data_IF_668087009827
#
_entry.id   IF_668087009827
#
_cell.length_a   1.000
_cell.length_b   1.000
_cell.length_c   1.000
_cell.angle_alpha   90.00
_cell.angle_beta   90.00
_cell.angle_gamma   90.00
#
_symmetry.space_group_name_H-M   'P 1'
#
loop_
_entity.id
_entity.type
_entity.pdbx_description
1 polymer ?
#
# COMPACT_ATOMS: atom_id res chain seq x y z
N UNK A 1 -23.86 -4.59 15.35
CA UNK A 1 -23.28 -5.38 14.57
C UNK A 1 -22.44 -4.52 13.51
N UNK A 2 -22.78 -2.68 13.26
CA UNK A 2 -22.58 -2.34 12.31
C UNK A 2 -20.59 -2.13 12.55
N UNK A 3 -20.31 -1.94 13.63
CA UNK A 3 -18.61 -1.72 14.32
C UNK A 3 -18.40 -2.94 14.00
N UNK A 4 -18.75 -4.44 13.97
CA UNK A 4 -17.67 -5.41 13.75
C UNK A 4 -17.60 -5.80 12.34
N UNK A 5 -18.68 -4.77 11.63
CA UNK A 5 -18.76 -5.23 10.23
C UNK A 5 -17.68 -3.86 9.58
N UNK A 6 -17.77 -3.11 10.28
CA UNK A 6 -16.78 -2.00 10.21
C UNK A 6 -15.08 -2.56 10.18
N UNK A 7 -14.38 -3.21 11.27
CA UNK A 7 -13.50 -3.87 11.74
C UNK A 7 -13.34 -5.22 10.42
N UNK A 8 -14.11 -5.80 10.42
CA UNK A 8 -13.79 -6.78 9.10
C UNK A 8 -13.46 -6.32 8.27
N UNK A 9 -14.07 -5.41 7.63
CA UNK A 9 -13.74 -4.48 6.27
C UNK A 9 -12.18 -4.05 6.34
N UNK A 10 -12.30 -3.17 7.13
CA UNK A 10 -10.77 -2.86 7.65
C UNK A 10 -9.28 -3.55 7.58
N UNK A 11 -10.15 -4.87 8.45
CA UNK A 11 -9.17 -5.82 8.16
C UNK A 11 -8.63 -6.59 7.40
N UNK A 12 -9.80 -6.93 5.78
CA UNK A 12 -9.82 -7.61 4.55
C UNK A 12 -8.89 -6.74 3.57
N UNK A 13 -9.38 -5.39 4.11
CA UNK A 13 -8.57 -3.95 3.34
C UNK A 13 -7.16 -4.21 3.55
N UNK A 14 -6.40 -3.77 4.79
CA UNK A 14 -5.26 -3.89 4.96
C UNK A 14 -4.47 -5.46 4.70
N UNK A 15 -5.26 -6.33 5.06
CA UNK A 15 -4.75 -7.66 4.77
C UNK A 15 -4.39 -7.72 2.84
N UNK A 16 -5.36 -7.36 2.26
CA UNK A 16 -5.09 -7.63 0.71
C UNK A 16 -4.06 -6.69 0.47
N UNK A 17 -4.21 -5.40 1.12
CA UNK A 17 -3.07 -3.79 0.24
C UNK A 17 -1.72 -5.01 0.95
N UNK A 18 -1.51 -5.13 1.97
CA UNK A 18 -0.21 -5.91 2.24
C UNK A 18 0.31 -7.09 1.63
N UNK A 19 -0.61 -8.05 1.13
CA UNK A 19 -0.40 -8.96 0.14
C UNK A 19 0.01 -8.51 -1.18
N UNK A 20 -0.93 -7.56 -1.72
CA UNK A 20 -0.65 -7.17 -2.94
C UNK A 20 0.72 -6.28 -2.92
N UNK A 21 1.84 -5.10 -2.10
CA UNK A 21 2.79 -4.78 -1.60
C UNK A 21 3.50 -6.22 -1.64
N UNK A 22 3.98 -7.30 -1.14
CA UNK A 22 4.82 -8.18 -0.70
C UNK A 22 4.54 -8.66 -2.08
N UNK A 23 3.56 -9.24 -2.55
CA UNK A 23 3.66 -10.29 -4.32
C UNK A 23 4.10 -9.27 -5.37
N UNK A 24 3.50 -7.67 -5.10
CA UNK A 24 3.89 -7.89 -6.68
C UNK A 24 4.84 -6.52 -6.50
N UNK A 25 5.33 -6.40 -5.41
CA UNK A 25 6.47 -4.87 -5.24
C UNK A 25 7.63 -5.97 -4.73
N UNK A 26 7.32 -6.11 -3.14
CA UNK A 26 8.88 -6.92 -2.18
C UNK A 26 9.15 -8.10 -3.25
N UNK A 27 8.96 -8.96 -2.90
CA UNK A 27 9.18 -10.10 -4.13
C UNK A 27 9.94 -10.19 -5.06
N UNK A 28 9.55 -9.36 -6.16
CA UNK A 28 10.49 -9.09 -7.60
C UNK A 28 11.60 -8.20 -7.20
N UNK A 29 11.32 -7.25 -6.23
CA UNK A 29 12.45 -6.35 -5.88
C UNK A 29 13.37 -6.61 -5.02
N UNK A 30 13.28 -7.78 -4.49
CA UNK A 30 14.40 -8.19 -3.59
C UNK A 30 14.88 -9.46 -4.57
N UNK A 31 14.40 -10.30 -5.14
CA UNK A 31 14.58 -11.31 -5.19
C UNK A 31 15.79 -10.57 -7.26
N UNK A 32 15.57 -9.58 -7.25
CA UNK A 32 16.26 -9.24 -8.86
C UNK A 32 18.07 -8.67 -8.37
N UNK A 33 18.50 -8.57 -7.05
CA UNK A 33 19.69 -8.56 -6.73
C UNK A 33 20.41 -9.61 -5.70
N UNK A 34 21.53 -9.93 -6.13
CA UNK A 34 22.70 -10.91 -6.00
C UNK A 34 23.02 -10.76 -4.65
N UNK A 35 23.53 -9.32 -4.43
CA UNK A 35 24.42 -9.05 -2.85
C UNK A 35 23.03 -8.40 -1.99
N UNK A 36 22.87 -9.66 -0.68
CA UNK A 36 22.06 -9.02 0.57
C UNK A 36 22.11 -7.90 0.88
N UNK A 37 23.51 -6.60 0.88
CA UNK A 37 23.05 -5.71 1.26
C UNK A 37 22.17 -4.42 0.07
N UNK A 38 22.48 -4.97 -1.13
CA UNK A 38 21.55 -4.62 -2.35
C UNK A 38 20.05 -4.59 -1.91
N UNK A 39 20.02 -6.26 -1.68
CA UNK A 39 18.10 -6.76 -1.04
C UNK A 39 17.49 -5.72 0.10
N UNK A 40 18.50 -5.24 0.54
CA UNK A 40 17.77 -4.66 2.07
C UNK A 40 17.23 -3.48 1.69
N UNK A 41 18.84 -2.52 0.74
CA UNK A 41 18.55 -1.22 0.07
C UNK A 41 16.96 -1.43 -0.42
N UNK A 42 17.07 -2.18 -1.63
CA UNK A 42 15.74 -2.49 -2.60
C UNK A 42 14.55 -2.62 -1.59
N UNK A 43 14.54 -3.46 -0.66
CA UNK A 43 13.60 -3.56 0.31
C UNK A 43 13.18 -1.95 0.66
N UNK A 44 13.67 -1.29 1.57
CA UNK A 44 13.54 -0.10 1.69
C UNK A 44 13.21 1.20 0.97
N UNK A 45 14.09 0.71 -0.64
CA UNK A 45 13.20 1.41 -1.49
C UNK A 45 11.59 0.77 -1.94
N UNK A 46 10.98 -0.06 -2.22
CA UNK A 46 9.80 -0.80 -1.64
C UNK A 46 8.74 0.02 -1.19
N UNK A 47 9.65 0.20 0.11
CA UNK A 47 8.56 0.36 1.12
C UNK A 47 7.85 2.08 0.70
N UNK A 48 9.29 2.73 0.57
CA UNK A 48 8.72 3.92 0.21
C UNK A 48 7.91 4.01 -0.95
N UNK A 49 8.16 3.96 -2.16
CA UNK A 49 6.98 3.34 -3.34
C UNK A 49 5.67 2.90 -2.59
N UNK A 50 5.35 2.02 -1.93
CA UNK A 50 4.17 1.66 -0.84
C UNK A 50 3.56 2.51 -0.32
N UNK A 51 4.02 3.60 0.36
CA UNK A 51 3.96 4.50 1.39
C UNK A 51 3.54 6.01 -0.16
N UNK A 52 4.09 6.02 -0.57
CA UNK A 52 3.53 6.81 -1.67
C UNK A 52 2.44 6.61 -3.10
N UNK A 53 2.66 5.22 -2.82
CA UNK A 53 1.15 4.58 -3.41
C UNK A 53 -0.05 5.22 -2.86
N UNK A 54 0.05 5.05 -1.50
CA UNK A 54 -1.07 4.92 -0.13
C UNK A 54 -1.01 6.77 -0.45
N UNK A 55 -0.17 6.89 -0.59
CA UNK A 55 -0.35 8.64 -0.16
C UNK A 55 -1.30 9.20 -1.42
N UNK A 56 -0.75 8.89 -2.27
CA UNK A 56 -1.06 9.31 -3.75
C UNK A 56 -2.94 8.88 -4.17
N UNK A 57 -3.09 7.62 -3.36
CA UNK A 57 -4.70 7.23 -3.69
C UNK A 57 -5.41 7.69 -2.79
N UNK A 58 -4.81 8.40 -1.49
CA UNK A 58 -5.45 9.21 -0.53
C UNK A 58 -5.76 10.49 -1.30
N UNK A 59 -4.21 11.33 -1.23
CA UNK A 59 -4.96 12.48 -1.90
C UNK A 59 -5.95 12.37 -3.30
N UNK A 60 -5.62 11.77 -4.42
CA UNK A 60 -6.44 11.65 -5.26
C UNK A 60 -7.84 11.34 -4.41
N UNK A 61 -8.26 10.42 -4.11
CA UNK A 61 -9.62 10.35 -3.15
C UNK A 61 -10.24 11.23 -2.91
N UNK A 62 -9.67 12.16 -1.91
CA UNK A 62 -10.05 13.39 -1.52
C UNK A 62 -10.22 14.57 -1.78
N UNK A 63 -9.21 14.53 -2.99
CA UNK A 63 -9.08 15.63 -4.14
C UNK A 63 -10.49 15.36 -5.20
N UNK A 64 -10.85 14.12 -5.28
CA UNK A 64 -12.13 14.15 -5.99
C UNK A 64 -13.02 14.32 -5.46
N UNK A 65 -13.68 13.99 -4.08
CA UNK A 65 -14.77 14.31 -3.14
C UNK A 65 -14.57 15.86 -2.99
N UNK A 66 -13.49 16.30 -3.02
CA UNK A 66 -13.61 18.17 -2.79
C UNK A 66 -14.30 18.45 -4.41
N UNK A 67 -13.57 18.18 -5.16
CA UNK A 67 -13.87 18.16 -6.84
C UNK A 67 -15.57 18.16 -6.68
N UNK A 68 -16.31 17.03 -6.71
CA UNK A 68 -17.51 16.84 -6.80
C UNK A 68 -18.41 17.43 -5.73
N UNK A 69 -17.71 18.19 -4.77
CA UNK A 69 -18.57 18.92 -3.90
C UNK A 69 -19.18 17.81 -2.84
N UNK A 70 -18.80 16.98 -2.60
CA UNK A 70 -19.29 15.77 -1.13
C UNK A 70 -18.80 16.59 0.44
N UNK A 71 -18.97 18.02 0.36
CA UNK A 71 -18.88 18.51 2.05
C UNK A 71 -19.34 19.87 1.53
#
# INVERSE_FOLDING_TARGET
>A
MELTLINLIIFVSIGAGLAGYVAFILVPAVSSYGRVWERVAAGFLSLFIFVTLISVGVLVGLGAIYLYGLF
#
